data_IF_718283008432
#
_entry.id   IF_718283008432
#
_cell.length_a   1.000
_cell.length_b   1.000
_cell.length_c   1.000
_cell.angle_alpha   90.00
_cell.angle_beta   90.00
_cell.angle_gamma   90.00
#
_symmetry.space_group_name_H-M   'P 1'
#
loop_
_entity.id
_entity.type
_entity.pdbx_description
1 polymer ?
#
# COMPACT_ATOMS: atom_id res chain seq x y z
N UNK A 1 27.23 10.81 11.92
CA UNK A 1 27.10 10.14 12.99
C UNK A 1 25.86 9.37 12.91
N UNK A 2 25.52 8.27 13.09
CA UNK A 2 23.92 7.65 13.31
C UNK A 2 23.68 8.19 14.36
N UNK A 3 22.11 8.80 14.53
CA UNK A 3 21.65 9.05 15.92
C UNK A 3 21.72 7.91 16.51
N UNK A 4 22.45 7.33 17.73
CA UNK A 4 21.96 6.37 18.88
C UNK A 4 20.87 6.13 18.97
N UNK A 5 20.01 5.35 18.43
CA UNK A 5 18.52 4.60 18.78
C UNK A 5 18.67 4.08 20.27
N UNK A 6 18.28 4.92 21.03
CA UNK A 6 18.28 4.08 22.39
C UNK A 6 16.89 3.38 22.83
N UNK A 7 16.62 3.37 23.22
CA UNK A 7 14.95 3.31 24.09
C UNK A 7 13.63 4.00 23.29
N UNK A 8 14.26 4.65 22.04
CA UNK A 8 13.77 5.62 21.22
C UNK A 8 13.20 5.30 19.93
N UNK A 9 12.23 4.83 19.83
CA UNK A 9 11.42 4.43 18.33
C UNK A 9 12.27 5.06 17.14
N UNK A 10 12.41 4.26 15.86
CA UNK A 10 13.01 5.05 14.62
C UNK A 10 12.03 5.84 14.46
N UNK A 11 10.88 5.90 14.07
CA UNK A 11 9.79 7.08 13.81
C UNK A 11 10.07 8.87 14.85
N UNK A 12 10.75 8.38 16.13
CA UNK A 12 11.15 9.85 16.70
C UNK A 12 12.28 10.12 15.94
N UNK A 13 13.23 9.51 15.70
CA UNK A 13 14.63 10.05 15.09
C UNK A 13 14.39 10.88 13.90
N UNK A 14 13.17 10.56 12.85
CA UNK A 14 12.83 11.22 12.37
C UNK A 14 12.90 12.56 11.78
N UNK A 15 13.60 13.48 10.82
CA UNK A 15 13.28 14.62 10.51
C UNK A 15 11.48 15.19 10.17
N UNK A 16 11.20 16.69 9.87
CA UNK A 16 10.33 16.68 9.10
C UNK A 16 10.30 16.52 7.69
N UNK A 17 11.23 16.17 6.90
CA UNK A 17 11.63 16.39 5.39
C UNK A 17 11.18 14.82 5.47
N UNK A 18 12.16 13.94 6.17
CA UNK A 18 11.63 12.33 5.53
C UNK A 18 10.47 11.88 6.42
N UNK A 19 9.47 12.49 7.00
CA UNK A 19 8.18 12.22 7.65
C UNK A 19 7.42 12.32 6.73
N UNK A 20 7.69 13.87 5.46
CA UNK A 20 6.84 13.88 4.32
C UNK A 20 7.06 13.24 3.33
N UNK A 21 8.47 12.92 3.16
CA UNK A 21 8.62 11.90 1.95
C UNK A 21 8.23 10.26 1.88
N UNK A 22 8.05 10.05 3.68
CA UNK A 22 7.37 8.43 4.02
C UNK A 22 5.87 8.59 3.84
N UNK A 23 5.64 9.84 4.31
CA UNK A 23 3.65 10.11 3.57
C UNK A 23 3.49 9.98 2.26
N UNK A 24 4.07 11.30 1.95
CA UNK A 24 3.84 10.86 0.24
C UNK A 24 4.14 9.15 -0.51
N UNK A 25 4.86 8.59 -0.51
CA UNK A 25 5.52 7.13 -0.75
C UNK A 25 4.18 6.16 -0.40
N UNK A 26 3.98 6.36 1.27
CA UNK A 26 2.65 5.80 1.24
C UNK A 26 1.62 6.06 0.65
N UNK A 27 1.18 7.19 0.61
CA UNK A 27 0.11 7.79 -0.07
C UNK A 27 0.07 6.99 -1.60
N UNK A 28 1.00 7.21 -2.39
CA UNK A 28 1.37 6.31 -3.94
C UNK A 28 1.07 4.95 -3.99
N UNK A 29 1.82 4.32 -2.95
CA UNK A 29 1.60 3.02 -2.55
C UNK A 29 0.31 2.06 -2.66
N UNK A 30 -0.61 3.28 -1.47
CA UNK A 30 -2.08 2.83 -1.05
C UNK A 30 -3.19 3.63 -2.12
N UNK A 31 -2.35 4.20 -3.22
CA UNK A 31 -3.43 4.43 -3.95
C UNK A 31 -2.99 3.50 -5.51
N UNK A 32 -1.78 2.99 -5.34
CA UNK A 32 -1.66 1.79 -6.71
C UNK A 32 -2.66 -0.09 -5.92
N UNK A 33 -2.40 0.31 -4.71
CA UNK A 33 -2.93 -0.75 -4.05
C UNK A 33 -4.71 -0.84 -4.57
N UNK A 34 -5.17 0.28 -4.27
CA UNK A 34 -6.74 0.79 -4.50
C UNK A 34 -7.01 0.64 -6.13
N UNK A 35 -5.97 0.88 -6.72
CA UNK A 35 -6.13 0.69 -8.20
C UNK A 35 -6.08 -0.53 -8.40
N UNK A 36 -5.17 -1.33 -8.44
CA UNK A 36 -5.32 -2.65 -8.71
C UNK A 36 -6.61 -3.50 -7.75
N UNK A 37 -7.21 -2.97 -6.43
CA UNK A 37 -8.16 -3.50 -5.52
C UNK A 37 -9.39 -3.26 -6.75
N UNK A 38 -9.61 -1.87 -7.13
CA UNK A 38 -10.59 -2.24 -7.89
C UNK A 38 -10.50 -2.59 -9.64
N UNK A 39 -9.31 -2.57 -9.86
CA UNK A 39 -9.75 -3.25 -11.18
C UNK A 39 -9.60 -4.93 -10.88
N UNK A 40 -9.31 -5.35 -9.68
CA UNK A 40 -9.86 -7.20 -9.70
C UNK A 40 -10.60 -7.26 -9.23
N UNK A 41 -11.48 -6.17 -8.25
CA UNK A 41 -12.96 -6.78 -7.98
C UNK A 41 -14.04 -5.43 -8.57
N UNK A 42 -13.88 -4.95 -9.63
CA UNK A 42 -14.93 -3.89 -9.81
C UNK A 42 -16.47 -4.67 -10.25
N UNK A 43 -16.26 -5.90 -10.90
CA UNK A 43 -17.32 -6.77 -11.07
C UNK A 43 -17.33 -8.00 -10.19
N UNK A 44 -17.02 -8.36 -8.68
CA UNK A 44 -16.73 -8.93 -8.24
C UNK A 44 -17.88 -9.16 -7.28
N UNK A 45 -19.11 -9.99 -7.09
CA UNK A 45 -20.40 -9.83 -6.53
C UNK A 45 -19.86 -10.48 -5.27
N UNK A 46 -20.34 -9.98 -3.97
CA UNK A 46 -19.71 -10.31 -2.58
C UNK A 46 -20.38 -11.80 -2.26
N UNK A 47 -19.72 -12.97 -2.07
CA UNK A 47 -19.86 -14.03 -1.64
C UNK A 47 -20.08 -14.60 -2.78
N UNK A 48 -19.28 -14.64 -4.10
CA UNK A 48 -19.47 -15.44 -5.52
C UNK A 48 -17.58 -15.86 -5.20
N UNK A 49 -17.73 -17.01 -5.64
CA UNK A 49 -16.15 -17.60 -6.03
C UNK A 49 -15.16 -16.38 -6.95
N UNK A 50 -14.12 -15.97 -6.56
CA UNK A 50 -13.52 -14.63 -7.80
C UNK A 50 -13.92 -15.80 -9.08
N UNK A 51 -14.21 -14.83 -10.11
CA UNK A 51 -14.50 -15.35 -11.32
C UNK A 51 -13.18 -15.82 -12.47
N UNK A 52 -12.48 -16.95 -12.50
CA UNK A 52 -11.45 -17.21 -13.45
C UNK A 52 -11.75 -16.54 -15.06
N UNK A 53 -10.53 -15.72 -14.84
CA UNK A 53 -10.50 -14.63 -15.96
C UNK A 53 -9.54 -15.46 -16.98
N UNK A 54 -9.46 -16.57 -17.01
CA UNK A 54 -8.46 -17.55 -17.06
C UNK A 54 -9.88 -18.67 -18.41
N UNK A 55 -10.82 -18.62 -18.17
CA UNK A 55 -11.84 -19.56 -18.63
C UNK A 55 -12.84 -18.94 -19.85
N UNK A 56 -12.91 -17.40 -19.69
CA UNK A 56 -13.20 -16.71 -21.54
C UNK A 56 -12.58 -16.50 -21.99
N UNK A 57 -10.85 -17.06 -22.04
CA UNK A 57 -10.26 -16.36 -23.63
C UNK A 57 -10.22 -17.88 -24.12
N UNK A 58 -11.33 -18.63 -24.48
CA UNK A 58 -12.14 -20.01 -25.44
C UNK A 58 -12.74 -19.08 -26.82
#
# INVERSE_FOLDING_TARGET
MTKRIGNKHEAQHRGREERLDIRRMNIAREAVKIAEARAKYRNQVKGQPPMSLSASAA
#
